data_IF_829240776679
#
_entry.id   IF_829240776679
#
_cell.length_a   1.000
_cell.length_b   1.000
_cell.length_c   1.000
_cell.angle_alpha   90.00
_cell.angle_beta   90.00
_cell.angle_gamma   90.00
#
_symmetry.space_group_name_H-M   'P 1'
#
loop_
_entity.id
_entity.type
_entity.pdbx_description
1 polymer ?
#
# COMPACT_ATOMS: atom_id res chain seq x y z
N UNK A 1 -10.39 -27.66 -0.29
CA UNK A 1 -10.86 -26.42 0.51
C UNK A 1 -10.45 -24.95 -0.28
N UNK A 2 -11.24 -23.93 0.29
CA UNK A 2 -10.82 -22.49 -0.80
C UNK A 2 -9.88 -21.97 0.09
N UNK A 3 -9.11 -21.39 0.02
CA UNK A 3 -8.23 -20.29 1.00
C UNK A 3 -8.16 -18.79 0.37
N UNK A 4 -8.18 -17.82 1.01
CA UNK A 4 -8.39 -16.30 -0.01
C UNK A 4 -7.70 -16.06 1.20
N UNK A 5 -6.37 -15.43 0.22
CA UNK A 5 -5.40 -14.39 1.15
C UNK A 5 -6.17 -13.03 1.09
N UNK A 6 -6.45 -12.05 1.55
CA UNK A 6 -6.94 -10.70 1.43
C UNK A 6 -6.08 -9.37 1.69
N UNK A 7 -5.50 -8.99 0.47
CA UNK A 7 -4.67 -7.88 0.59
C UNK A 7 -5.15 -6.73 1.26
N UNK A 8 -4.51 -6.02 2.31
CA UNK A 8 -5.23 -4.66 2.69
C UNK A 8 -5.20 -3.61 1.25
N UNK A 9 -6.18 -3.25 0.99
CA UNK A 9 -5.95 -1.94 -0.09
C UNK A 9 -7.36 -1.27 0.12
N UNK A 10 -7.20 0.60 -0.38
CA UNK A 10 -8.36 1.16 -0.76
C UNK A 10 -9.49 0.48 -1.82
N UNK A 11 -8.33 0.13 -3.13
CA UNK A 11 -9.31 -0.23 -4.11
C UNK A 11 -9.52 -1.89 -4.14
N UNK A 12 -10.50 -2.31 -4.82
CA UNK A 12 -11.40 -3.47 -4.27
C UNK A 12 -11.67 -4.47 -5.43
N UNK A 13 -11.03 -3.98 -6.56
CA UNK A 13 -11.24 -4.66 -7.92
C UNK A 13 -10.10 -5.26 -8.41
N UNK A 14 -10.37 -6.43 -8.73
CA UNK A 14 -9.04 -7.09 -9.06
C UNK A 14 -8.06 -6.70 -10.20
N UNK A 15 -6.74 -6.36 -9.95
CA UNK A 15 -5.72 -5.96 -10.38
C UNK A 15 -4.32 -7.06 -10.61
N UNK A 16 -3.75 -7.35 -11.94
CA UNK A 16 -2.49 -8.45 -11.98
C UNK A 16 -1.36 -7.43 -11.65
N UNK A 17 -0.42 -7.84 -11.07
CA UNK A 17 -0.25 -9.41 -10.26
C UNK A 17 -0.11 -9.02 -9.28
N UNK A 18 -0.93 -7.76 -8.31
CA UNK A 18 -1.51 -8.12 -7.22
C UNK A 18 -2.34 -9.36 -6.75
N UNK A 19 -3.57 -9.06 -7.32
CA UNK A 19 -4.72 -10.27 -7.35
C UNK A 19 -4.27 -11.40 -7.92
N UNK A 20 -4.18 -12.53 -7.53
CA UNK A 20 -4.38 -13.60 -8.13
C UNK A 20 -6.20 -14.55 -8.01
N UNK A 21 -6.45 -14.67 -9.61
CA UNK A 21 -7.65 -15.60 -9.68
C UNK A 21 -7.35 -16.98 -8.78
N UNK A 22 -8.78 -17.96 -8.71
CA UNK A 22 -8.62 -19.21 -8.20
C UNK A 22 -7.24 -19.74 -8.58
N UNK A 23 -6.68 -20.66 -8.04
CA UNK A 23 -5.57 -21.47 -8.79
C UNK A 23 -5.52 -22.63 -8.29
N UNK A 24 -4.87 -23.52 -7.94
CA UNK A 24 -5.36 -25.05 -7.56
C UNK A 24 -3.72 -25.60 -7.25
N UNK A 25 -3.35 -25.48 -5.86
CA UNK A 25 -1.95 -25.89 -5.57
C UNK A 25 -2.19 -27.10 -4.69
N UNK A 26 -1.84 -28.08 -5.13
CA UNK A 26 -1.55 -29.40 -4.40
C UNK A 26 -3.33 -29.83 -4.44
N UNK A 27 -4.05 -29.94 -2.97
CA UNK A 27 -5.45 -30.62 -2.75
C UNK A 27 -6.19 -29.43 -2.31
N UNK A 28 -6.00 -28.47 -2.23
CA UNK A 28 -6.61 -27.20 -2.24
C UNK A 28 -6.36 -25.82 -3.15
N UNK A 29 -7.46 -24.83 -3.20
CA UNK A 29 -7.86 -23.72 -3.98
C UNK A 29 -7.06 -22.68 -3.26
N UNK A 30 -6.19 -21.74 -3.91
CA UNK A 30 -5.85 -20.58 -3.42
C UNK A 30 -6.65 -19.34 -4.34
N UNK A 31 -6.93 -18.05 -3.36
CA UNK A 31 -6.93 -16.88 -4.56
C UNK A 31 -6.40 -15.78 -3.39
N UNK A 32 -5.87 -14.91 -4.48
CA UNK A 32 -5.54 -13.23 -3.73
C UNK A 32 -6.31 -12.59 -4.03
N UNK A 33 -7.04 -11.65 -3.06
CA UNK A 33 -7.94 -10.56 -3.41
C UNK A 33 -7.43 -9.04 -2.74
N UNK A 34 -8.11 -8.19 -3.66
CA UNK A 34 -7.39 -6.86 -2.38
C UNK A 34 -9.06 -6.24 -1.70
N UNK A 35 -8.83 -4.88 -0.63
CA UNK A 35 -10.25 -4.76 -0.20
C UNK A 35 -10.13 -4.69 1.10
N UNK A 36 -9.17 -5.58 2.34
CA UNK A 36 -9.25 -5.39 3.43
C UNK A 36 -9.07 -3.70 3.76
N UNK A 37 -9.77 -3.64 4.53
CA UNK A 37 -9.93 -2.11 5.44
C UNK A 37 -10.08 -1.26 4.82
N UNK A 38 -10.93 -1.50 3.48
CA UNK A 38 -10.87 -0.13 2.78
C UNK A 38 -11.45 1.19 3.25
N UNK A 39 -12.50 0.84 4.66
CA UNK A 39 -12.89 2.62 5.11
C UNK A 39 -12.37 2.92 5.77
N UNK A 40 -11.39 2.26 6.36
CA UNK A 40 -9.86 3.32 6.93
C UNK A 40 -8.61 3.36 6.21
N UNK A 41 -8.42 2.74 5.10
CA UNK A 41 -7.72 2.80 4.45
C UNK A 41 -7.46 4.09 3.74
N UNK A 42 -8.83 4.25 3.24
CA UNK A 42 -9.14 5.72 2.45
C UNK A 42 -9.03 6.98 3.86
N UNK A 43 -9.03 7.06 4.93
CA UNK A 43 -8.53 7.96 5.61
C UNK A 43 -7.43 8.15 5.92
N UNK A 44 -6.60 6.80 5.94
CA UNK A 44 -5.66 7.02 6.22
C UNK A 44 -4.98 7.78 5.11
N UNK A 45 -4.90 7.57 3.10
CA UNK A 45 -4.44 8.18 2.50
C UNK A 45 -4.95 9.44 2.21
N UNK A 46 -6.04 9.97 2.44
CA UNK A 46 -6.57 11.07 2.71
C UNK A 46 -5.81 12.36 3.60
N UNK A 47 -5.43 11.76 4.77
CA UNK A 47 -4.76 12.41 5.26
C UNK A 47 -3.30 12.50 5.05
N UNK A 48 -2.51 11.46 4.82
CA UNK A 48 -1.18 11.34 4.07
C UNK A 48 -1.06 12.08 2.94
N UNK A 49 -1.99 12.34 2.01
CA UNK A 49 -2.74 13.29 0.65
C UNK A 49 -2.38 14.61 1.37
N UNK A 50 -2.73 15.16 2.14
CA UNK A 50 -2.96 16.59 2.53
C UNK A 50 -1.29 16.69 3.41
N UNK A 51 -0.86 15.86 4.04
CA UNK A 51 0.63 15.87 4.67
C UNK A 51 1.59 16.15 3.41
N UNK A 52 1.59 15.60 2.28
CA UNK A 52 1.78 15.69 0.97
C UNK A 52 2.09 17.52 1.11
N UNK A 53 1.51 18.29 0.97
CA UNK A 53 1.82 19.86 0.96
C UNK A 53 2.35 20.61 1.71
N UNK A 54 2.77 19.71 2.86
CA UNK A 54 3.63 20.24 4.24
C UNK A 54 4.97 19.68 4.65
N UNK A 55 5.17 19.01 3.43
CA UNK A 55 6.83 17.64 3.48
C UNK A 55 7.75 19.05 3.16
N UNK A 56 8.89 18.90 4.08
CA UNK A 56 9.95 19.72 4.28
C UNK A 56 10.74 19.94 3.02
N UNK A 57 10.97 18.53 2.16
CA UNK A 57 11.63 18.16 1.65
C UNK A 57 11.57 16.82 0.26
N UNK A 58 11.96 16.92 -0.77
CA UNK A 58 11.37 16.04 -1.42
C UNK A 58 11.66 14.60 -1.05
N UNK A 59 12.48 13.96 -0.55
CA UNK A 59 12.14 12.31 -0.11
C UNK A 59 10.92 12.37 0.95
N UNK A 60 10.58 13.23 1.86
CA UNK A 60 9.29 13.59 2.11
C UNK A 60 7.93 13.24 1.08
N UNK A 61 8.05 13.93 0.61
CA UNK A 61 7.54 13.86 -0.65
C UNK A 61 6.65 12.58 -1.21
N UNK A 62 7.91 12.15 -1.85
CA UNK A 62 8.44 11.07 -2.57
C UNK A 62 7.84 9.80 -1.52
N UNK A 63 7.96 9.95 -0.53
CA UNK A 63 7.94 8.84 0.21
C UNK A 63 6.64 8.49 0.73
N UNK A 64 5.60 9.96 1.02
CA UNK A 64 4.30 9.48 1.36
C UNK A 64 3.56 9.70 0.36
N UNK A 65 4.14 9.48 -1.03
CA UNK A 65 3.32 9.35 -2.27
C UNK A 65 2.94 8.06 -2.57
N UNK A 66 4.92 7.32 -2.34
CA UNK A 66 4.75 5.81 -2.37
C UNK A 66 4.11 5.21 -1.25
N UNK A 67 3.48 5.45 -0.07
CA UNK A 67 2.81 5.20 0.88
C UNK A 67 1.15 5.11 0.67
N UNK A 68 0.90 6.31 0.35
CA UNK A 68 -0.83 6.50 -0.29
C UNK A 68 -1.05 5.62 -1.68
N UNK A 69 0.13 4.74 -2.55
CA UNK A 69 -0.08 4.47 -3.64
C UNK A 69 -0.10 2.58 -3.11
N UNK A 70 0.82 2.47 -2.10
CA UNK A 70 0.53 1.27 -1.63
C UNK A 70 -0.69 1.03 -0.78
N UNK A 71 -0.91 2.03 0.29
CA UNK A 71 -2.40 1.57 0.94
C UNK A 71 -3.19 1.58 0.30
N UNK A 72 -3.64 2.89 -1.49
CA UNK A 72 -4.51 2.49 -2.56
C UNK A 72 -4.46 1.05 -3.27
N UNK A 73 -3.04 0.87 -3.43
CA UNK A 73 -3.75 -1.06 -3.93
C UNK A 73 -3.35 -1.63 -3.62
N UNK A 74 -2.68 -1.50 -2.44
CA UNK A 74 -2.04 -3.15 -1.59
C UNK A 74 -1.46 -3.53 -1.95
N UNK A 75 0.04 -2.49 -3.37
CA UNK A 75 1.36 -3.01 -3.61
C UNK A 75 2.11 -2.97 -2.55
N UNK A 76 3.19 -4.07 -2.10
CA UNK A 76 4.35 -3.64 -1.27
C UNK A 76 5.65 -3.45 -1.59
N UNK A 77 5.67 -3.67 -3.07
CA UNK A 77 6.67 -2.60 -3.74
C UNK A 77 6.64 -1.25 -4.08
N UNK A 78 5.72 -0.60 -3.60
CA UNK A 78 5.66 0.97 -3.42
C UNK A 78 5.94 0.93 -1.77
N UNK A 79 5.46 0.41 -0.96
CA UNK A 79 5.93 0.61 0.84
C UNK A 79 7.41 0.73 0.27
N UNK A 80 7.79 -0.04 -0.01
CA UNK A 80 9.38 -0.85 -0.15
C UNK A 80 10.14 1.17 -0.83
N UNK A 81 9.84 0.86 -1.92
CA UNK A 81 10.18 2.46 -2.85
C UNK A 81 9.79 3.88 -1.74
N UNK A 82 8.48 3.68 -0.90
CA UNK A 82 8.34 4.57 -0.26
C UNK A 82 9.59 4.88 1.60
N UNK A 83 9.80 3.55 1.59
CA UNK A 83 10.62 3.26 2.66
C UNK A 83 12.12 3.92 2.57
N UNK A 84 12.41 3.16 0.82
CA UNK A 84 13.97 4.14 0.48
C UNK A 84 14.20 5.24 0.61
N UNK A 85 12.64 6.41 0.12
CA UNK A 85 12.80 7.53 0.40
C UNK A 85 13.29 8.17 1.62
N UNK A 86 12.44 7.50 2.41
CA UNK A 86 12.27 7.56 4.00
C UNK A 86 13.73 7.58 4.46
N UNK A 87 14.49 6.31 4.38
CA UNK A 87 15.57 6.19 4.47
C UNK A 87 17.03 7.16 4.35
N UNK A 88 16.70 7.54 3.10
CA UNK A 88 17.42 8.73 2.37
C UNK A 88 17.17 10.21 3.04
N UNK A 89 15.74 10.53 3.64
CA UNK A 89 15.45 11.90 4.84
C UNK A 89 16.43 11.86 6.18
N UNK A 90 17.73 12.62 5.50
CA UNK A 90 18.30 12.59 7.54
C UNK A 90 18.43 13.85 8.03
N UNK A 91 18.32 13.53 9.13
CA UNK A 91 17.47 14.38 10.44
C UNK A 91 16.52 15.39 10.13
N UNK A 92 15.35 14.51 9.66
CA UNK A 92 14.19 15.60 9.76
C UNK A 92 14.00 16.39 11.03
N UNK A 93 13.12 17.60 10.80
CA UNK A 93 12.78 18.14 12.16
C UNK A 93 11.77 17.57 12.59
N UNK A 94 10.78 16.60 12.14
CA UNK A 94 9.18 15.95 12.52
C UNK A 94 9.89 14.60 11.31
N UNK A 95 9.99 13.34 12.47
CA UNK A 95 10.26 11.60 12.00
C UNK A 95 8.83 10.75 12.54
N UNK A 96 8.67 10.31 12.04
CA UNK A 96 7.58 9.30 11.69
C UNK A 96 7.94 7.76 11.64
#
# INVERSE_FOLDING_TARGET
>A
PLYTIHMASVETSPKSPITMEKEKYKNAYFQVTRGDYTPLLKLVNENLEKAVEYAANDNEKYMLKHYINSFREGDLNEHKEGSRYWIRDKGPIIET
#
